data_IF_098515937266
#
_entry.id   IF_098515937266
#
_cell.length_a   1.000
_cell.length_b   1.000
_cell.length_c   1.000
_cell.angle_alpha   90.00
_cell.angle_beta   90.00
_cell.angle_gamma   90.00
#
_symmetry.space_group_name_H-M   'P 1'
#
loop_
_entity.id
_entity.type
_entity.pdbx_description
1 polymer ?
#
# COMPACT_ATOMS: atom_id res chain seq x y z
N UNK A 1 17.80 -35.05 57.61
CA UNK A 1 17.54 -33.90 57.05
C UNK A 1 17.59 -33.28 56.02
N UNK A 2 17.12 -33.31 54.84
CA UNK A 2 17.28 -33.25 53.80
C UNK A 2 16.52 -31.71 53.20
N UNK A 3 17.50 -31.02 53.10
CA UNK A 3 16.98 -29.49 52.81
C UNK A 3 17.14 -29.18 50.83
N UNK A 4 15.33 -29.78 50.30
CA UNK A 4 15.06 -29.29 49.44
C UNK A 4 15.91 -27.72 48.69
N UNK A 5 16.79 -27.91 47.98
CA UNK A 5 16.72 -26.27 47.28
C UNK A 5 15.61 -26.27 45.99
N UNK A 6 14.63 -24.99 45.99
CA UNK A 6 13.88 -24.99 44.76
C UNK A 6 14.58 -24.21 44.37
N UNK A 7 14.62 -24.21 43.07
CA UNK A 7 15.39 -23.27 42.28
C UNK A 7 14.16 -22.42 41.49
N UNK A 8 13.66 -21.21 41.31
CA UNK A 8 12.98 -20.61 41.23
C UNK A 8 13.54 -20.33 39.64
N UNK A 9 12.83 -20.76 38.42
CA UNK A 9 13.79 -20.41 36.88
C UNK A 9 12.66 -19.42 36.65
N UNK A 10 13.06 -17.87 36.97
CA UNK A 10 12.60 -16.57 36.07
C UNK A 10 12.51 -16.93 34.83
N UNK A 11 11.35 -17.18 33.86
CA UNK A 11 11.24 -17.05 32.95
C UNK A 11 10.45 -15.66 32.01
N UNK A 12 11.78 -15.02 31.84
CA UNK A 12 11.94 -13.83 31.23
C UNK A 12 11.24 -13.80 29.72
N UNK A 13 9.69 -13.97 29.85
CA UNK A 13 9.42 -13.65 28.49
C UNK A 13 9.51 -12.20 27.82
N UNK A 14 10.55 -11.74 27.39
CA UNK A 14 10.88 -10.85 26.21
C UNK A 14 9.90 -10.95 24.91
N UNK A 15 8.32 -10.44 25.21
CA UNK A 15 7.24 -10.45 24.33
C UNK A 15 7.98 -9.48 23.52
N UNK A 16 7.96 -9.37 21.96
CA UNK A 16 7.94 -8.64 21.24
C UNK A 16 6.77 -7.50 20.87
N UNK A 17 7.72 -6.65 22.05
CA UNK A 17 6.71 -5.81 21.83
C UNK A 17 6.30 -4.26 20.81
N UNK A 18 6.94 -4.71 19.76
CA UNK A 18 7.20 -3.68 18.47
C UNK A 18 6.09 -3.97 18.11
N UNK A 19 5.37 -4.62 17.23
CA UNK A 19 4.40 -4.52 16.25
C UNK A 19 3.34 -4.73 16.59
N UNK A 20 2.94 -4.84 18.03
CA UNK A 20 1.21 -4.64 18.76
C UNK A 20 0.78 -3.19 19.04
N UNK A 21 2.38 -2.42 19.14
CA UNK A 21 1.71 -1.06 19.38
C UNK A 21 1.55 -0.35 18.59
N UNK A 22 1.66 -0.25 17.19
CA UNK A 22 1.18 0.32 16.17
C UNK A 22 -0.40 0.64 15.71
N UNK A 23 -0.97 -0.27 16.39
CA UNK A 23 -2.45 -0.55 16.09
C UNK A 23 -3.30 -0.38 17.31
N UNK A 24 -3.17 -0.21 18.57
CA UNK A 24 -3.74 0.04 19.68
C UNK A 24 -4.22 1.64 19.97
N UNK A 25 -3.72 2.62 19.32
CA UNK A 25 -4.54 3.78 19.11
C UNK A 25 -4.22 4.55 17.83
N UNK A 26 -5.30 4.30 16.75
CA UNK A 26 -5.68 5.06 15.71
C UNK A 26 -5.14 4.37 14.68
N UNK A 27 -5.24 5.15 13.45
CA UNK A 27 -4.26 4.74 12.48
C UNK A 27 -2.75 5.34 12.49
N UNK A 28 -1.72 4.42 11.70
CA UNK A 28 -0.34 4.56 11.58
C UNK A 28 -0.34 5.31 10.38
N UNK A 29 0.01 6.48 10.81
CA UNK A 29 0.79 7.42 9.45
C UNK A 29 2.34 7.15 9.97
N UNK A 30 2.40 7.09 7.81
CA UNK A 30 4.07 7.04 7.46
C UNK A 30 4.53 7.75 5.77
N UNK A 31 5.30 6.90 5.55
CA UNK A 31 5.27 7.53 3.87
C UNK A 31 6.25 5.67 3.33
N UNK A 32 5.98 6.17 1.81
CA UNK A 32 6.42 5.21 1.10
C UNK A 32 7.50 5.75 0.39
N UNK A 33 8.62 5.34 1.26
CA UNK A 33 10.11 6.45 0.96
C UNK A 33 10.79 5.40 0.60
N UNK A 34 12.13 5.41 -0.54
CA UNK A 34 13.61 4.55 -0.21
C UNK A 34 14.46 5.57 -0.02
N UNK A 35 14.31 6.76 0.03
CA UNK A 35 15.03 7.65 0.33
C UNK A 35 16.14 7.29 1.46
N UNK A 36 15.34 6.85 2.57
CA UNK A 36 16.09 6.42 4.06
C UNK A 36 16.60 5.55 3.93
N UNK A 37 16.44 4.32 3.02
CA UNK A 37 17.66 3.31 2.59
C UNK A 37 18.76 3.80 2.03
N UNK A 38 18.66 4.58 1.30
CA UNK A 38 20.26 4.93 0.71
C UNK A 38 20.73 6.15 1.49
N UNK A 39 20.05 7.01 2.54
CA UNK A 39 21.09 7.46 3.53
C UNK A 39 21.84 7.02 4.23
N UNK A 40 21.74 5.39 4.13
CA UNK A 40 23.11 4.92 5.32
C UNK A 40 23.13 5.19 7.05
N UNK A 41 21.70 5.14 6.78
CA UNK A 41 21.55 5.34 8.63
C UNK A 41 21.62 6.58 9.09
N UNK A 42 22.52 7.73 8.86
CA UNK A 42 23.25 8.64 9.45
C UNK A 42 22.24 9.80 8.86
N UNK A 43 21.10 9.95 8.26
CA UNK A 43 20.81 11.17 7.45
C UNK A 43 19.58 11.53 8.53
N UNK A 44 19.20 12.73 7.71
CA UNK A 44 17.83 13.00 8.74
C UNK A 44 16.86 12.30 8.56
N UNK A 45 16.26 11.49 7.85
CA UNK A 45 15.17 10.79 6.86
C UNK A 45 14.11 10.47 8.55
N UNK A 46 14.97 9.53 9.06
CA UNK A 46 14.11 9.17 10.24
C UNK A 46 13.74 10.38 11.68
N UNK A 47 15.05 10.74 11.39
CA UNK A 47 14.76 11.77 12.79
C UNK A 47 13.53 12.62 12.46
N UNK A 48 13.81 13.30 11.26
CA UNK A 48 12.49 13.82 10.31
C UNK A 48 11.37 13.33 10.76
N UNK A 49 10.81 11.64 10.01
CA UNK A 49 9.68 11.29 10.03
C UNK A 49 9.23 11.71 11.63
N UNK A 50 10.01 11.18 12.21
CA UNK A 50 9.96 10.72 14.32
C UNK A 50 9.15 12.16 14.50
N UNK A 51 9.81 13.26 13.95
CA UNK A 51 9.63 14.75 14.12
C UNK A 51 8.17 15.22 13.63
N UNK A 52 7.79 14.98 12.74
CA UNK A 52 6.64 14.86 12.01
C UNK A 52 5.45 13.98 12.59
N UNK A 53 5.72 12.93 13.75
CA UNK A 53 4.92 11.99 14.15
C UNK A 53 4.51 10.51 12.97
N UNK A 54 5.33 10.61 12.14
CA UNK A 54 5.16 9.42 11.37
C UNK A 54 6.07 8.23 11.55
N UNK A 55 4.87 6.95 12.02
CA UNK A 55 5.84 6.24 12.73
C UNK A 55 5.76 4.94 12.08
N UNK A 56 5.43 4.81 10.68
CA UNK A 56 5.55 3.90 9.86
C UNK A 56 6.98 4.42 8.62
N UNK A 57 7.62 3.05 7.36
CA UNK A 57 7.83 4.13 6.06
C UNK A 57 7.71 2.63 5.38
N UNK A 58 7.39 2.65 4.15
CA UNK A 58 7.64 1.50 3.82
C UNK A 58 9.04 1.47 2.53
N UNK A 59 9.25 0.44 2.38
CA UNK A 59 10.43 0.38 1.92
C UNK A 59 10.52 -0.72 0.71
N UNK A 60 10.38 -0.03 -0.70
CA UNK A 60 9.87 -0.94 -1.60
C UNK A 60 11.30 -1.84 -2.06
N UNK A 61 11.20 -3.20 -2.18
CA UNK A 61 12.45 -3.75 -3.02
C UNK A 61 11.88 -4.86 -3.70
N UNK A 62 12.99 -4.56 -5.00
CA UNK A 62 12.60 -5.06 -6.10
C UNK A 62 13.51 -6.58 -6.31
N UNK A 63 12.25 -7.33 -6.00
CA UNK A 63 13.15 -8.79 -6.62
C UNK A 63 13.73 -8.92 -7.85
N UNK A 64 15.04 -9.39 -8.50
CA UNK A 64 15.58 -9.29 -9.33
C UNK A 64 16.04 -11.02 -9.95
N UNK A 65 15.12 -12.11 -10.06
CA UNK A 65 15.84 -13.92 -10.23
C UNK A 65 17.68 -13.70 -11.07
N UNK A 66 18.02 -12.60 -11.32
CA UNK A 66 19.28 -12.97 -11.82
C UNK A 66 19.95 -12.05 -11.39
N UNK A 67 20.08 -11.33 -10.07
CA UNK A 67 20.79 -10.46 -9.22
C UNK A 67 21.01 -11.89 -8.03
N UNK A 68 22.99 -11.81 -7.54
CA UNK A 68 22.69 -12.40 -6.48
C UNK A 68 22.02 -12.04 -5.29
N UNK A 69 21.66 -13.41 -4.56
CA UNK A 69 20.46 -12.87 -3.24
C UNK A 69 19.46 -12.28 -3.76
N UNK A 70 19.00 -11.72 -5.22
CA UNK A 70 17.59 -11.16 -5.88
C UNK A 70 17.63 -9.92 -5.48
N UNK A 71 18.43 -9.30 -5.02
CA UNK A 71 18.18 -8.12 -4.73
C UNK A 71 19.48 -6.61 -5.54
N UNK A 72 19.21 -5.62 -5.66
CA UNK A 72 20.18 -4.92 -6.08
C UNK A 72 21.48 -4.44 -4.93
N UNK A 73 22.42 -4.67 -5.42
CA UNK A 73 24.13 -4.86 -4.13
C UNK A 73 23.87 -3.62 -3.64
N UNK A 74 23.48 -2.58 -3.87
CA UNK A 74 23.37 -1.11 -3.35
C UNK A 74 22.15 -0.86 -2.45
N UNK A 75 20.68 -1.62 -2.81
CA UNK A 75 20.01 -1.71 -1.53
C UNK A 75 20.33 -2.78 -0.30
N UNK A 76 21.16 -3.68 -1.24
CA UNK A 76 21.15 -4.95 0.09
C UNK A 76 22.15 -4.63 0.91
N UNK A 77 23.38 -3.94 0.63
CA UNK A 77 23.95 -3.11 1.49
C UNK A 77 23.59 -2.53 2.31
N UNK A 78 22.57 -1.50 1.92
CA UNK A 78 22.02 -0.44 2.75
C UNK A 78 20.85 -0.58 3.85
N UNK A 79 20.44 -1.64 3.68
CA UNK A 79 19.13 -2.12 4.59
C UNK A 79 19.51 -2.26 6.09
N UNK A 80 20.67 -3.31 6.56
CA UNK A 80 20.73 -3.30 7.93
C UNK A 80 21.08 -2.06 8.61
N UNK A 81 21.92 -0.93 7.73
CA UNK A 81 22.09 0.59 8.44
C UNK A 81 20.93 1.20 8.38
N UNK A 82 20.16 1.34 7.67
CA UNK A 82 18.79 1.88 7.30
C UNK A 82 17.71 1.54 8.46
N UNK A 83 17.71 0.07 8.57
CA UNK A 83 16.57 -0.49 10.12
C UNK A 83 17.06 -0.12 10.88
N UNK A 84 18.35 -0.06 11.51
CA UNK A 84 19.31 0.17 12.47
C UNK A 84 18.81 1.51 12.63
N UNK A 85 18.49 2.48 11.64
CA UNK A 85 18.56 3.65 12.53
C UNK A 85 16.86 3.85 12.01
N UNK A 86 16.04 3.21 11.27
CA UNK A 86 14.86 3.32 11.52
C UNK A 86 14.31 3.27 13.39
N UNK A 87 14.77 1.94 13.71
CA UNK A 87 14.76 1.95 14.85
C UNK A 87 15.24 2.88 16.57
N UNK A 88 16.68 3.56 15.85
CA UNK A 88 16.46 4.46 16.62
C UNK A 88 15.76 5.32 16.97
N UNK A 89 15.38 5.72 15.75
CA UNK A 89 14.24 7.03 15.41
C UNK A 89 12.78 6.46 15.99
N UNK A 90 12.53 5.15 16.32
CA UNK A 90 10.89 5.03 16.77
C UNK A 90 9.97 4.48 15.03
N UNK A 91 10.71 4.34 14.18
CA UNK A 91 9.93 3.96 13.15
C UNK A 91 9.67 2.71 12.71
N UNK A 92 9.05 2.17 12.39
CA UNK A 92 9.01 0.96 12.14
C UNK A 92 8.57 0.83 10.52
N UNK A 93 9.57 -0.25 9.96
CA UNK A 93 9.71 -0.01 8.70
C UNK A 93 8.74 -1.25 8.25
N UNK A 94 8.06 -1.39 7.28
CA UNK A 94 7.26 -2.94 6.24
C UNK A 94 8.33 -2.67 4.53
N UNK A 95 8.37 -3.71 4.52
CA UNK A 95 8.87 -4.03 2.71
C UNK A 95 7.74 -4.55 2.23
N UNK A 96 8.20 -3.56 1.01
CA UNK A 96 7.08 -4.00 -0.10
C UNK A 96 8.01 -4.69 -1.07
N UNK A 97 7.08 -5.96 -1.96
CA UNK A 97 8.03 -6.66 -2.19
C UNK A 97 7.36 -7.12 -3.42
N UNK A 98 8.09 -6.92 -4.62
CA UNK A 98 7.95 -7.20 -5.84
C UNK A 98 8.65 -7.60 -7.08
N UNK A 99 8.15 -8.63 -8.33
CA UNK A 99 9.43 -8.47 -9.18
C UNK A 99 9.55 -7.38 -10.33
N UNK A 100 10.96 -6.96 -10.37
CA UNK A 100 12.06 -5.85 -10.78
C UNK A 100 11.38 -5.78 -12.22
N UNK A 101 11.45 -7.06 -12.63
CA UNK A 101 10.48 -6.57 -14.27
C UNK A 101 9.21 -7.99 -14.54
N UNK A 102 8.25 -7.15 -15.34
CA UNK A 102 7.16 -7.70 -15.37
C UNK A 102 7.33 -8.84 -16.16
N UNK A 103 8.02 -9.19 -17.03
CA UNK A 103 8.11 -10.71 -17.85
C UNK A 103 8.35 -11.72 -16.47
N UNK A 104 9.29 -11.73 -15.28
CA UNK A 104 8.99 -12.78 -14.51
C UNK A 104 7.75 -12.90 -13.87
N UNK A 105 6.89 -12.46 -13.93
CA UNK A 105 5.43 -12.80 -13.76
C UNK A 105 4.76 -14.00 -14.70
N UNK A 106 5.44 -13.96 -15.97
CA UNK A 106 5.10 -14.74 -16.84
C UNK A 106 6.13 -16.15 -16.64
N UNK A 107 7.03 -16.39 -15.80
CA UNK A 107 7.58 -17.58 -15.82
C UNK A 107 7.08 -18.45 -14.84
N UNK A 108 6.48 -19.62 -15.13
CA UNK A 108 5.66 -20.63 -14.22
C UNK A 108 6.59 -20.75 -13.03
N UNK A 109 8.05 -20.67 -13.50
CA UNK A 109 8.58 -21.21 -11.72
C UNK A 109 9.08 -20.51 -11.15
N UNK A 110 8.35 -18.59 -11.39
CA UNK A 110 8.72 -17.51 -10.91
C UNK A 110 7.62 -17.39 -9.47
N UNK A 111 6.26 -17.59 -9.36
CA UNK A 111 5.88 -18.13 -8.07
C UNK A 111 6.80 -18.92 -6.64
N UNK A 112 7.31 -19.94 -7.37
CA UNK A 112 8.52 -20.68 -6.07
C UNK A 112 9.82 -19.95 -5.63
N UNK A 113 10.19 -19.23 -7.38
CA UNK A 113 11.36 -18.73 -6.84
C UNK A 113 11.16 -17.43 -5.93
N UNK A 114 10.20 -16.96 -6.03
CA UNK A 114 10.12 -15.45 -5.18
C UNK A 114 9.77 -16.06 -3.65
N UNK A 115 8.81 -16.92 -3.55
CA UNK A 115 8.67 -17.85 -2.29
C UNK A 115 9.78 -18.07 -1.60
N UNK A 116 10.91 -18.50 -2.18
CA UNK A 116 12.32 -19.39 -1.37
C UNK A 116 13.18 -17.62 -1.66
N UNK A 117 12.67 -16.56 -2.27
CA UNK A 117 13.54 -15.39 -1.54
C UNK A 117 13.21 -14.63 -0.66
N UNK A 118 11.91 -14.80 -0.39
CA UNK A 118 11.11 -14.12 0.56
C UNK A 118 11.56 -15.21 1.92
N UNK A 119 11.67 -16.35 2.03
CA UNK A 119 11.88 -17.21 3.31
C UNK A 119 13.15 -16.63 3.34
N UNK A 120 14.00 -16.46 2.66
CA UNK A 120 15.67 -15.78 3.20
C UNK A 120 15.41 -14.70 3.43
N UNK A 121 14.40 -13.59 2.95
CA UNK A 121 14.51 -12.65 3.29
C UNK A 121 14.21 -12.33 4.64
N UNK A 122 12.82 -13.22 5.15
CA UNK A 122 12.36 -13.07 6.23
C UNK A 122 13.22 -13.70 7.32
N UNK A 123 13.85 -14.70 7.11
CA UNK A 123 14.88 -15.32 8.15
C UNK A 123 16.16 -14.10 8.24
N UNK A 124 16.58 -13.21 7.08
CA UNK A 124 17.50 -12.37 7.75
C UNK A 124 17.59 -11.37 8.50
N UNK A 125 15.87 -10.64 8.26
CA UNK A 125 15.40 -9.28 9.04
C UNK A 125 14.15 -9.55 9.78
N UNK A 126 14.49 -10.86 11.08
CA UNK A 126 13.46 -11.23 11.50
C UNK A 126 12.74 -9.98 12.44
N UNK A 127 13.36 -8.98 12.59
CA UNK A 127 11.96 -7.67 13.33
C UNK A 127 11.76 -7.06 12.30
N UNK A 128 11.83 -7.73 10.49
CA UNK A 128 10.70 -7.18 9.88
C UNK A 128 9.38 -8.20 9.63
N UNK A 129 8.32 -7.47 10.43
CA UNK A 129 7.12 -8.32 10.83
C UNK A 129 6.16 -8.01 9.66
N UNK A 130 5.88 -7.23 9.02
CA UNK A 130 4.72 -6.42 8.03
C UNK A 130 5.67 -6.28 6.53
N UNK A 131 5.11 -7.25 5.50
CA UNK A 131 5.37 -7.29 4.17
C UNK A 131 3.66 -6.99 3.01
N UNK A 132 4.30 -5.66 2.34
CA UNK A 132 3.44 -5.64 1.39
C UNK A 132 3.59 -6.45 -0.29
N UNK A 133 3.08 -7.27 -0.44
CA UNK A 133 3.52 -8.09 -1.63
C UNK A 133 2.67 -7.95 -3.16
N UNK A 134 3.32 -7.50 -3.64
CA UNK A 134 2.96 -7.06 -5.29
C UNK A 134 2.47 -5.63 -5.14
N UNK A 135 3.11 -5.03 -6.44
CA UNK A 135 2.16 -3.50 -7.02
C UNK A 135 1.82 -4.19 -8.34
N UNK A 136 0.67 -3.19 -7.94
CA UNK A 136 -0.21 -2.09 -9.20
C UNK A 136 -0.21 -3.39 -10.16
N UNK A 137 -0.60 -4.47 -9.77
CA UNK A 137 -0.60 -5.65 -10.85
C UNK A 137 -1.91 -5.48 -11.63
N UNK A 138 -2.65 -4.61 -11.75
CA UNK A 138 -3.55 -4.06 -12.65
C UNK A 138 -2.84 -2.83 -14.07
N UNK A 139 -1.61 -2.90 -14.00
CA UNK A 139 -0.79 -1.86 -14.68
C UNK A 139 0.11 -2.81 -15.29
N UNK A 140 0.08 -2.32 -16.67
CA UNK A 140 0.90 -3.14 -17.46
C UNK A 140 2.36 -2.82 -17.51
N UNK A 141 2.73 -1.69 -16.57
CA UNK A 141 3.95 -1.55 -16.34
C UNK A 141 4.54 -2.76 -15.41
N UNK A 142 3.90 -2.93 -13.85
CA UNK A 142 4.58 -4.35 -13.23
C UNK A 142 3.92 -5.50 -13.90
N UNK A 143 2.62 -5.62 -14.67
CA UNK A 143 2.21 -7.26 -15.65
C UNK A 143 1.92 -7.01 -16.80
N UNK A 144 2.32 -7.57 -17.75
CA UNK A 144 3.05 -7.41 -18.81
C UNK A 144 2.54 -8.59 -19.87
N UNK A 145 1.85 -9.03 -20.46
CA UNK A 145 0.73 -8.49 -21.42
C UNK A 145 -0.16 -8.85 -19.76
N UNK A 146 -1.38 -7.47 -20.39
CA UNK A 146 -2.37 -7.68 -18.94
C UNK A 146 -3.42 -8.69 -19.42
N UNK A 147 -3.51 -8.67 -20.71
CA UNK A 147 -4.90 -9.98 -21.17
C UNK A 147 -4.49 -10.34 -22.51
N UNK A 148 -4.47 -11.17 -23.15
CA UNK A 148 -4.92 -12.23 -24.42
C UNK A 148 -5.93 -12.53 -24.72
N UNK A 149 -6.08 -12.75 -25.63
CA UNK A 149 -7.55 -13.40 -26.46
C UNK A 149 -8.53 -13.06 -25.67
N UNK A 150 -8.83 -11.89 -25.15
CA UNK A 150 -10.15 -11.47 -24.28
C UNK A 150 -10.00 -11.59 -22.65
N UNK A 151 -8.83 -12.98 -22.40
CA UNK A 151 -8.61 -13.05 -21.27
C UNK A 151 -7.81 -12.69 -20.14
N UNK A 152 -7.63 -12.11 -19.36
CA UNK A 152 -6.80 -11.47 -18.65
C UNK A 152 -6.20 -12.44 -17.44
N UNK A 153 -4.67 -11.95 -18.26
CA UNK A 153 -3.40 -12.96 -17.32
C UNK A 153 -2.95 -12.14 -16.20
N UNK A 154 -2.76 -11.12 -15.84
CA UNK A 154 -2.35 -10.11 -14.46
C UNK A 154 -2.74 -10.96 -13.70
N UNK A 155 -4.21 -10.88 -13.37
CA UNK A 155 -4.59 -11.18 -11.99
C UNK A 155 -4.49 -12.34 -11.68
N UNK A 156 -4.10 -13.56 -12.77
CA UNK A 156 -3.48 -15.23 -12.44
C UNK A 156 -2.66 -15.42 -12.09
N UNK A 157 -1.37 -14.57 -12.74
CA UNK A 157 0.20 -14.30 -12.77
C UNK A 157 -0.05 -13.57 -11.30
N UNK A 158 -0.59 -12.39 -10.73
CA UNK A 158 -0.19 -11.76 -9.52
C UNK A 158 -0.73 -12.65 -8.86
N UNK A 159 -1.99 -12.91 -8.91
CA UNK A 159 -2.51 -14.25 -7.55
C UNK A 159 -1.39 -15.52 -7.02
N UNK A 160 -0.61 -16.33 -7.66
CA UNK A 160 0.12 -17.18 -8.13
C UNK A 160 1.32 -16.52 -7.28
N UNK A 161 1.49 -15.50 -7.62
CA UNK A 161 2.87 -14.63 -6.60
C UNK A 161 2.41 -14.47 -5.20
N UNK A 162 1.24 -14.15 -4.83
CA UNK A 162 0.46 -13.65 -3.92
C UNK A 162 0.31 -15.02 -2.87
N UNK A 163 0.08 -15.95 -3.12
CA UNK A 163 -0.30 -17.40 -2.97
C UNK A 163 0.92 -17.84 -2.51
N UNK A 164 2.28 -18.35 -2.87
CA UNK A 164 3.07 -18.73 -2.64
C UNK A 164 4.33 -17.52 -2.14
N UNK A 165 4.03 -16.16 -2.09
CA UNK A 165 4.63 -15.39 -1.29
C UNK A 165 4.39 -15.17 0.28
N UNK A 166 2.62 -15.04 0.31
CA UNK A 166 1.95 -15.41 1.57
C UNK A 166 2.36 -16.78 2.51
N UNK A 167 2.27 -17.56 1.66
CA UNK A 167 2.91 -19.21 2.15
C UNK A 167 4.20 -19.38 3.06
N UNK A 168 4.90 -18.63 2.34
CA UNK A 168 6.19 -18.36 2.21
C UNK A 168 6.62 -17.81 3.76
N UNK A 169 6.30 -16.58 3.70
CA UNK A 169 6.02 -15.37 4.96
C UNK A 169 5.59 -16.60 6.07
N UNK A 170 4.17 -17.03 5.93
CA UNK A 170 3.42 -17.22 7.04
C UNK A 170 4.10 -18.87 7.61
N UNK A 171 4.70 -19.52 6.88
CA UNK A 171 6.01 -20.51 7.01
C UNK A 171 7.32 -19.81 7.71
N UNK A 172 7.83 -18.84 7.93
CA UNK A 172 8.47 -18.55 8.56
C UNK A 172 8.46 -17.64 9.83
N UNK A 173 7.56 -17.14 9.77
CA UNK A 173 6.71 -17.36 11.19
C UNK A 173 5.52 -16.67 10.68
N UNK A 174 4.06 -17.05 11.84
CA UNK A 174 2.51 -16.91 11.31
C UNK A 174 2.27 -15.54 11.91
N UNK A 175 3.09 -14.88 12.80
CA UNK A 175 3.01 -13.42 13.12
C UNK A 175 3.58 -12.33 11.90
N UNK A 176 4.03 -12.36 11.37
CA UNK A 176 4.22 -11.85 9.61
C UNK A 176 2.70 -11.59 8.80
N UNK A 177 2.73 -9.78 9.27
CA UNK A 177 1.40 -9.63 8.28
C UNK A 177 1.29 -9.65 7.24
N UNK A 178 1.12 -9.98 6.07
CA UNK A 178 1.15 -9.97 5.04
C UNK A 178 0.06 -8.94 4.29
N UNK A 179 0.17 -7.37 3.50
CA UNK A 179 -0.62 -6.62 2.78
C UNK A 179 -0.65 -7.72 1.24
N UNK A 180 -1.50 -7.18 0.39
CA UNK A 180 -1.55 -7.71 -0.54
C UNK A 180 -2.08 -6.32 -1.76
N UNK A 181 -1.75 -6.45 -2.76
CA UNK A 181 -2.37 -5.63 -4.43
C UNK A 181 -1.52 -4.86 -4.76
N UNK A 182 -0.89 -3.35 -3.64
CA UNK A 182 -0.78 -2.11 -3.87
C UNK A 182 -1.55 -1.69 -5.34
N UNK A 183 -2.94 -2.27 -4.70
CA UNK A 183 -3.88 -1.79 -6.40
C UNK A 183 -3.94 -0.07 -6.93
N UNK A 184 -3.46 -0.41 -8.30
CA UNK A 184 -3.43 1.07 -8.72
C UNK A 184 -5.25 1.71 -8.93
N UNK A 185 -4.90 2.76 -8.94
CA UNK A 185 -6.58 3.50 -8.57
C UNK A 185 -7.48 3.15 -9.93
N UNK A 186 -6.55 3.02 -10.86
CA UNK A 186 -7.54 2.87 -12.15
C UNK A 186 -6.47 2.24 -13.12
N UNK A 187 -7.60 1.79 -14.42
CA UNK A 187 -6.87 1.46 -15.41
C UNK A 187 -6.62 2.46 -16.42
N UNK A 188 -6.30 1.98 -17.87
CA UNK A 188 -5.83 3.09 -18.90
C UNK A 188 -7.26 2.51 -20.12
N UNK A 189 -7.66 3.88 -20.55
CA UNK A 189 -8.63 4.09 -21.56
C UNK A 189 -8.49 2.47 -22.39
N UNK A 190 -9.25 2.28 -22.65
CA UNK A 190 -9.50 0.58 -23.52
C UNK A 190 -9.15 1.06 -24.90
N UNK A 191 -8.93 2.33 -25.35
CA UNK A 191 -8.61 3.23 -26.77
C UNK A 191 -7.13 3.04 -26.85
N UNK A 192 -6.04 3.05 -25.32
CA UNK A 192 -4.75 2.88 -25.08
C UNK A 192 -4.10 1.44 -25.68
N UNK A 193 -3.89 1.64 -26.46
CA UNK A 193 -3.14 0.54 -27.24
C UNK A 193 -1.92 0.13 -27.17
N UNK A 194 -0.95 0.93 -26.07
CA UNK A 194 0.41 0.56 -26.31
C UNK A 194 0.57 0.58 -24.89
N UNK A 195 -0.41 0.73 -23.88
CA UNK A 195 -0.50 0.54 -22.44
C UNK A 195 -1.80 0.28 -22.07
N UNK A 196 -2.34 -1.22 -22.18
CA UNK A 196 -3.49 -2.29 -21.84
C UNK A 196 -3.80 -2.38 -20.35
N UNK A 197 -3.91 -1.25 -19.15
CA UNK A 197 -3.81 -1.76 -17.97
C UNK A 197 -5.76 -1.63 -17.72
N UNK A 198 -5.52 -2.95 -16.49
CA UNK A 198 -6.84 -3.15 -16.10
C UNK A 198 -7.42 -2.20 -15.43
N UNK A 199 -8.81 -1.88 -15.08
CA UNK A 199 -9.12 -0.87 -14.41
C UNK A 199 -9.23 -1.72 -12.97
N UNK A 200 -9.37 -1.22 -11.76
CA UNK A 200 -8.95 -2.19 -10.51
C UNK A 200 -10.01 -3.18 -10.07
N UNK A 201 -11.06 -2.74 -10.18
CA UNK A 201 -12.62 -3.10 -10.01
C UNK A 201 -13.10 -4.18 -10.63
N UNK A 202 -12.67 -4.33 -12.10
CA UNK A 202 -13.18 -5.53 -12.99
C UNK A 202 -11.79 -6.56 -12.25
N UNK A 203 -10.31 -5.96 -12.13
CA UNK A 203 -9.01 -6.75 -11.98
C UNK A 203 -9.34 -7.34 -10.91
N UNK A 204 -9.80 -7.13 -9.29
CA UNK A 204 -10.54 -7.51 -8.44
C UNK A 204 -11.45 -9.13 -9.05
N UNK A 205 -12.39 -8.77 -9.47
CA UNK A 205 -12.64 -10.01 -10.14
C UNK A 205 -12.46 -11.09 -10.78
N UNK A 206 -11.45 -10.55 -11.34
CA UNK A 206 -10.32 -11.51 -12.17
C UNK A 206 -9.67 -12.23 -11.05
N UNK A 207 -9.48 -11.58 -10.12
CA UNK A 207 -8.62 -12.55 -9.13
C UNK A 207 -9.30 -13.58 -8.80
N UNK A 208 -10.47 -12.80 -8.11
CA UNK A 208 -11.50 -13.66 -7.31
C UNK A 208 -12.12 -15.11 -8.03
N UNK A 209 -12.25 -15.14 -9.55
CA UNK A 209 -12.51 -15.68 -10.67
C UNK A 209 -11.21 -16.80 -10.13
N UNK A 210 -9.70 -16.42 -10.16
CA UNK A 210 -8.51 -16.98 -10.29
C UNK A 210 -8.40 -18.11 -9.36
N UNK A 211 -8.94 -17.14 -7.99
CA UNK A 211 -8.90 -17.47 -6.85
C UNK A 211 -9.30 -18.67 -6.16
N UNK A 212 -10.65 -18.92 -7.00
CA UNK A 212 -12.07 -20.11 -6.93
C UNK A 212 -11.11 -21.35 -7.79
N UNK A 213 -10.98 -20.57 -8.68
CA UNK A 213 -10.27 -21.76 -10.13
C UNK A 213 -9.14 -22.69 -9.69
N UNK A 214 -8.33 -21.69 -8.58
CA UNK A 214 -6.85 -23.10 -7.97
C UNK A 214 -7.48 -23.67 -7.18
N UNK A 215 -8.56 -23.61 -7.11
CA UNK A 215 -8.91 -24.79 -5.36
C UNK A 215 -7.99 -23.99 -4.28
N UNK A 216 -7.66 -23.09 -3.75
CA UNK A 216 -7.23 -22.28 -2.81
C UNK A 216 -7.90 -22.19 -1.92
N UNK A 217 -7.59 -22.31 -0.34
CA UNK A 217 -8.34 -22.19 0.81
C UNK A 217 -8.08 -21.31 1.54
N UNK A 218 -6.29 -20.81 1.60
CA UNK A 218 -5.93 -20.66 2.41
C UNK A 218 -5.90 -18.66 1.91
N UNK A 219 -5.71 -17.86 2.62
CA UNK A 219 -5.89 -16.47 2.21
C UNK A 219 -4.53 -15.96 0.96
N UNK A 220 -4.59 -14.72 0.65
CA UNK A 220 -3.47 -14.41 -0.03
C UNK A 220 -2.99 -13.31 0.71
N UNK A 221 -3.76 -12.72 1.49
CA UNK A 221 -3.29 -11.32 2.31
C UNK A 221 -3.87 -11.24 3.82
N UNK A 222 -3.02 -10.84 4.83
CA UNK A 222 -3.61 -10.47 6.08
C UNK A 222 -4.42 -8.79 5.65
N UNK A 223 -4.44 -8.35 5.08
CA UNK A 223 -5.01 -6.86 5.12
C UNK A 223 -4.71 -6.28 3.61
N UNK A 224 -6.09 -5.55 2.77
CA UNK A 224 -5.93 -4.95 2.08
C UNK A 224 -5.14 -3.80 1.75
N UNK A 225 -3.73 -3.79 0.85
CA UNK A 225 -3.25 -2.57 0.16
C UNK A 225 -3.89 -1.69 -0.68
N UNK A 226 -4.37 -0.33 -0.85
CA UNK A 226 -4.48 0.39 -2.13
C UNK A 226 -3.58 1.78 -2.00
N UNK A 227 -3.35 2.09 -3.45
CA UNK A 227 -3.22 3.35 -3.85
C UNK A 227 -4.08 4.37 -4.40
N UNK A 228 -4.36 4.82 -3.55
CA UNK A 228 -5.75 5.70 -3.72
C UNK A 228 -5.58 7.09 -4.57
N UNK A 229 -4.62 7.26 -5.32
CA UNK A 229 -3.99 8.77 -6.19
C UNK A 229 -5.02 9.43 -6.69
N UNK A 230 -4.99 10.54 -6.36
CA UNK A 230 -6.17 11.26 -7.29
C UNK A 230 -5.58 11.78 -8.71
N UNK A 231 -6.04 11.29 -9.77
CA UNK A 231 -5.94 11.45 -11.17
C UNK A 231 -6.84 12.07 -12.10
N UNK A 232 -6.64 13.22 -12.70
CA UNK A 232 -5.80 14.31 -12.05
C UNK A 232 -5.74 14.73 -11.05
N UNK A 233 -4.79 15.18 -10.27
CA UNK A 233 -4.09 15.76 -9.15
C UNK A 233 -5.34 16.87 -8.76
N UNK A 234 -5.96 17.36 -9.90
CA UNK A 234 -7.14 18.56 -9.34
C UNK A 234 -8.55 17.53 -8.62
N UNK A 235 -8.36 16.52 -8.92
CA UNK A 235 -9.91 15.70 -8.45
C UNK A 235 -10.11 16.01 -7.00
N UNK A 236 -11.59 16.87 -6.64
CA UNK A 236 -11.44 16.98 -5.90
C UNK A 236 -11.55 15.38 -4.42
N UNK A 237 -11.21 15.80 -3.45
CA UNK A 237 -10.98 14.95 -2.36
C UNK A 237 -12.49 14.24 -2.13
N UNK A 238 -13.65 14.97 -1.64
CA UNK A 238 -15.20 14.20 -1.36
C UNK A 238 -15.83 13.87 -2.73
N UNK A 239 -14.89 13.94 -3.87
CA UNK A 239 -15.96 13.15 -5.22
C UNK A 239 -15.22 12.01 -5.62
N UNK A 240 -13.94 11.94 -6.09
CA UNK A 240 -13.49 11.06 -6.08
C UNK A 240 -13.58 10.90 -7.76
N UNK A 241 -13.31 9.63 -8.49
CA UNK A 241 -14.03 9.52 -9.74
C UNK A 241 -15.13 9.54 -10.07
N UNK A 242 -15.45 9.80 -11.24
CA UNK A 242 -16.97 9.48 -11.79
C UNK A 242 -17.09 8.17 -12.84
N UNK A 243 -15.77 7.73 -13.18
CA UNK A 243 -15.35 6.27 -13.67
C UNK A 243 -16.04 4.92 -12.48
N UNK A 244 -17.22 4.22 -12.81
CA UNK A 244 -17.36 3.22 -11.51
C UNK A 244 -16.43 2.27 -11.02
N UNK A 245 -15.17 2.32 -12.25
CA UNK A 245 -14.56 1.10 -12.09
C UNK A 245 -13.21 1.53 -11.64
N UNK A 246 -13.10 2.71 -11.11
CA UNK A 246 -12.12 3.44 -10.79
C UNK A 246 -11.95 4.03 -9.64
N UNK A 247 -11.31 4.26 -8.16
CA UNK A 247 -11.34 4.54 -7.02
C UNK A 247 -10.28 5.64 -6.32
N UNK A 248 -11.09 6.51 -6.21
CA UNK A 248 -9.81 7.27 -4.98
C UNK A 248 -10.33 7.10 -4.06
N UNK A 249 -9.98 8.24 -2.77
CA UNK A 249 -9.84 8.00 -1.18
C UNK A 249 -11.80 8.18 -0.67
N UNK A 250 -12.48 9.28 -1.90
CA UNK A 250 -14.03 9.19 -1.70
C UNK A 250 -14.31 7.82 -2.08
N UNK A 251 -13.78 6.88 -2.82
CA UNK A 251 -14.58 5.83 -3.79
C UNK A 251 -14.12 4.66 -3.13
N UNK A 252 -13.40 4.41 -1.91
CA UNK A 252 -12.97 2.86 -1.30
C UNK A 252 -13.96 2.19 -1.04
N UNK A 253 -14.93 2.76 -0.56
CA UNK A 253 -16.52 1.24 -0.95
C UNK A 253 -16.32 0.56 -1.84
N UNK A 254 -16.16 1.39 -3.14
CA UNK A 254 -16.19 0.75 -4.47
C UNK A 254 -15.30 -0.48 -4.30
N UNK A 255 -14.35 -0.16 -3.97
CA UNK A 255 -13.08 -1.45 -3.79
C UNK A 255 -13.85 -2.11 -2.90
N UNK A 256 -14.29 -1.87 -1.89
CA UNK A 256 -14.66 -2.66 -0.76
C UNK A 256 -15.98 -3.38 -1.04
N UNK A 257 -16.37 -3.04 -1.92
CA UNK A 257 -17.60 -3.89 -2.78
C UNK A 257 -17.30 -4.75 -2.99
N UNK A 258 -15.97 -4.45 -4.23
CA UNK A 258 -15.18 -5.39 -4.83
C UNK A 258 -14.97 -6.66 -4.80
N UNK A 259 -13.87 -6.12 -4.03
CA UNK A 259 -13.36 -7.17 -2.58
C UNK A 259 -14.13 -8.35 -1.97
N UNK A 260 -15.06 -7.75 -1.67
CA UNK A 260 -16.62 -8.39 -1.06
C UNK A 260 -16.76 -9.49 -1.83
N UNK A 261 -17.49 -9.13 -2.98
CA UNK A 261 -17.37 -9.92 -4.44
C UNK A 261 -17.16 -11.13 -4.97
N UNK A 262 -15.91 -10.57 -4.77
CA UNK A 262 -14.58 -11.61 -5.26
C UNK A 262 -13.91 -12.53 -4.49
N UNK A 263 -14.44 -11.93 -2.82
CA UNK A 263 -13.74 -13.29 -1.93
C UNK A 263 -15.03 -14.18 -1.34
N UNK A 264 -16.06 -13.47 -1.27
CA UNK A 264 -17.03 -13.42 -0.18
C UNK A 264 -17.15 -15.39 -0.49
N UNK A 265 -17.52 -16.16 0.72
CA UNK A 265 -17.91 -17.90 0.60
C UNK A 265 -16.01 -18.40 0.05
N UNK A 266 -15.38 -17.96 0.16
CA UNK A 266 -13.75 -18.14 0.14
C UNK A 266 -12.54 -18.05 1.48
N UNK A 267 -11.79 -18.77 1.69
CA UNK A 267 -10.52 -18.77 2.68
C UNK A 267 -10.07 -17.42 2.46
N UNK A 268 -10.18 -16.58 1.61
CA UNK A 268 -9.90 -14.87 2.05
C UNK A 268 -10.89 -14.13 2.96
N UNK A 269 -10.55 -13.59 4.12
CA UNK A 269 -11.22 -12.62 4.59
C UNK A 269 -11.71 -11.58 3.83
N UNK A 270 -12.99 -10.46 4.33
CA UNK A 270 -13.20 -10.19 3.37
C UNK A 270 -13.32 -8.25 3.97
N UNK A 271 -13.21 -7.08 3.31
CA UNK A 271 -13.58 -5.95 4.45
C UNK A 271 -14.65 -5.74 4.74
N UNK A 272 -14.88 -5.24 5.53
CA UNK A 272 -16.18 -5.39 6.62
C UNK A 272 -16.80 -6.12 7.81
N UNK A 273 -17.97 -6.38 7.85
CA UNK A 273 -18.79 -6.60 9.07
C UNK A 273 -18.38 -7.84 9.67
N UNK A 274 -17.77 -8.93 8.78
CA UNK A 274 -17.28 -10.43 9.39
C UNK A 274 -15.81 -10.13 9.08
N UNK A 275 -15.10 -10.67 10.19
CA UNK A 275 -13.53 -11.16 9.91
C UNK A 275 -13.11 -9.86 8.80
N UNK A 276 -13.14 -8.63 9.64
CA UNK A 276 -12.90 -7.21 9.03
C UNK A 276 -11.27 -7.65 8.27
N UNK A 277 -11.17 -7.43 7.25
CA UNK A 277 -9.77 -7.18 6.52
C UNK A 277 -9.05 -6.24 6.94
N UNK A 278 -8.56 -5.67 7.37
CA UNK A 278 -7.84 -4.13 7.54
C UNK A 278 -7.28 -3.55 5.99
N UNK A 279 -7.57 -2.16 6.15
CA UNK A 279 -7.09 -1.18 5.00
C UNK A 279 -5.63 -0.60 5.33
N UNK A 280 -4.47 -0.45 4.38
CA UNK A 280 -3.56 0.05 4.01
C UNK A 280 -3.92 1.25 3.16
N UNK A 281 -3.26 2.74 3.00
CA UNK A 281 -3.20 3.17 1.70
C UNK A 281 -2.05 3.36 2.06
N UNK A 282 -0.93 2.75 0.88
CA UNK A 282 0.67 2.76 1.00
C UNK A 282 1.32 3.56 0.09
N UNK A 283 0.52 3.85 -0.93
CA UNK A 283 0.84 4.93 -2.02
C UNK A 283 -0.14 5.84 -2.03
N UNK A 284 0.17 7.16 -1.54
CA UNK A 284 -1.22 8.33 -1.76
C UNK A 284 -0.16 9.56 -1.70
N UNK A 285 -0.55 10.67 -2.92
CA UNK A 285 0.68 11.70 -3.34
C UNK A 285 -0.60 12.87 -3.68
N UNK A 286 0.39 13.59 -3.50
CA UNK A 286 -0.71 15.23 -4.10
C UNK A 286 1.27 16.06 -4.47
N UNK A 287 1.33 16.13 -5.82
CA UNK A 287 3.04 16.88 -6.66
C UNK A 287 2.56 18.28 -6.31
N UNK A 288 3.65 18.67 -5.96
CA UNK A 288 4.09 20.48 -6.30
C UNK A 288 4.55 20.50 -7.27
N UNK A 289 5.03 21.74 -7.84
CA UNK A 289 5.65 22.35 -8.22
C UNK A 289 6.88 22.60 -7.63
N UNK A 290 8.19 22.06 -8.27
CA UNK A 290 10.04 22.41 -7.94
C UNK A 290 10.06 23.36 -9.25
N UNK A 291 9.37 24.25 -10.40
CA UNK A 291 10.17 25.32 -10.85
C UNK A 291 10.56 26.50 -10.08
N UNK A 292 11.98 26.56 -10.08
CA UNK A 292 12.95 27.63 -9.71
C UNK A 292 13.85 27.24 -8.65
N UNK A 293 13.36 25.72 -8.19
CA UNK A 293 14.13 25.47 -7.15
C UNK A 293 15.39 24.46 -7.33
N UNK A 294 16.20 24.74 -7.00
CA UNK A 294 17.48 23.98 -7.17
C UNK A 294 17.96 22.57 -6.46
N UNK A 295 18.92 21.98 -7.15
CA UNK A 295 18.35 20.18 -6.61
C UNK A 295 17.81 19.79 -7.56
N UNK A 296 17.25 20.05 -8.52
CA UNK A 296 15.97 19.43 -9.54
C UNK A 296 16.45 19.60 -10.73
N UNK A 297 16.67 17.83 -11.78
CA UNK A 297 16.89 17.90 -13.12
C UNK A 297 15.41 18.11 -14.06
N UNK A 298 15.75 17.89 -15.24
CA UNK A 298 15.11 17.87 -16.34
C UNK A 298 13.76 19.20 -16.13
N UNK A 299 12.71 18.62 -16.70
CA UNK A 299 11.58 19.43 -17.09
C UNK A 299 10.32 19.06 -16.03
N UNK A 300 9.47 19.18 -15.81
CA UNK A 300 8.46 19.30 -15.26
C UNK A 300 7.56 18.87 -16.62
N UNK A 301 6.90 17.48 -16.37
CA UNK A 301 6.12 16.62 -17.32
C UNK A 301 4.81 17.23 -16.58
N UNK A 302 3.84 17.27 -17.73
CA UNK A 302 2.11 17.43 -17.46
C UNK A 302 1.62 15.75 -17.19
N UNK A 303 2.31 15.26 -17.39
CA UNK A 303 2.51 13.31 -17.80
C UNK A 303 2.95 12.88 -16.87
N UNK A 304 4.26 13.41 -15.63
CA UNK A 304 4.95 12.56 -14.86
C UNK A 304 3.23 12.10 -14.13
N UNK A 305 3.53 10.72 -14.65
CA UNK A 305 3.24 9.96 -13.92
C UNK A 305 1.09 10.64 -13.04
N UNK A 306 1.02 11.28 -13.05
CA UNK A 306 -0.05 12.17 -12.14
C UNK A 306 -0.70 12.97 -12.58
N UNK A 307 -0.17 14.46 -13.88
CA UNK A 307 -0.26 15.11 -13.99
C UNK A 307 -0.53 16.34 -12.96
N UNK A 308 0.54 16.29 -12.44
CA UNK A 308 1.08 17.58 -11.28
C UNK A 308 -0.09 18.95 -12.09
N UNK A 309 -0.31 19.47 -10.24
CA UNK A 309 -0.92 20.91 -10.38
C UNK A 309 -0.03 21.90 -11.59
N UNK A 310 -0.79 22.43 -11.38
CA UNK A 310 0.16 23.55 -12.66
C UNK A 310 -0.55 24.84 -12.39
N UNK A 311 -0.10 26.28 -12.42
CA UNK A 311 -0.66 27.54 -12.06
C UNK A 311 -1.98 27.61 -13.33
N UNK A 312 -3.11 27.90 -12.40
CA UNK A 312 -2.97 28.77 -11.44
C UNK A 312 -3.03 28.23 -9.49
N UNK A 313 -2.87 26.91 -9.57
CA UNK A 313 -2.82 26.10 -8.28
C UNK A 313 -1.73 26.76 -7.52
N UNK A 314 -2.02 27.45 -6.34
CA UNK A 314 -1.22 27.00 -5.11
C UNK A 314 -0.85 25.66 -4.46
N UNK A 315 0.12 25.04 -5.77
CA UNK A 315 0.06 23.70 -5.40
C UNK A 315 0.64 22.97 -4.11
N UNK A 316 1.39 24.13 -3.45
CA UNK A 316 2.05 23.69 -2.09
C UNK A 316 0.53 23.54 -1.16
N UNK A 317 -0.11 24.86 -1.28
CA UNK A 317 -1.40 24.86 0.12
C UNK A 317 -2.41 23.74 0.00
N UNK A 318 -2.81 23.29 -1.69
CA UNK A 318 -3.42 22.56 -2.19
C UNK A 318 -2.90 21.05 -1.78
N UNK A 319 -1.61 20.60 -2.09
CA UNK A 319 -0.80 19.46 -1.27
C UNK A 319 -1.62 19.21 0.26
N UNK A 320 -1.24 20.51 1.02
CA UNK A 320 -1.45 20.74 2.62
C UNK A 320 -2.81 20.65 3.22
N UNK A 321 -4.06 21.05 2.15
CA UNK A 321 -4.98 21.47 2.69
C UNK A 321 -5.65 20.03 2.07
N UNK A 322 -5.45 18.74 1.09
CA UNK A 322 -5.49 17.40 0.68
C UNK A 322 -5.01 16.36 1.46
N UNK A 323 -4.16 16.42 2.28
CA UNK A 323 -2.98 15.45 3.00
C UNK A 323 -3.90 15.71 4.40
N UNK A 324 -4.23 16.97 5.16
CA UNK A 324 -4.80 17.41 6.50
C UNK A 324 -6.35 16.67 6.06
N UNK A 325 -7.17 16.55 4.86
CA UNK A 325 -8.66 16.05 4.86
C UNK A 325 -8.07 14.72 4.79
N UNK A 326 -7.03 14.25 4.40
CA UNK A 326 -6.67 12.21 4.21
C UNK A 326 -6.88 11.92 5.80
N UNK A 327 -6.23 12.58 7.14
CA UNK A 327 -5.58 12.42 7.74
C UNK A 327 -6.83 11.99 9.22
N UNK A 328 -8.04 13.06 8.68
CA UNK A 328 -8.92 13.28 9.58
C UNK A 328 -10.06 12.13 8.71
N UNK A 329 -9.80 12.21 7.59
CA UNK A 329 -10.89 11.07 6.72
C UNK A 329 -10.34 9.52 7.55
N UNK A 330 -9.11 9.19 7.53
CA UNK A 330 -8.01 7.93 7.61
C UNK A 330 -8.74 7.56 9.77
N UNK A 331 -8.71 8.25 9.86
CA UNK A 331 -9.43 8.08 11.82
C UNK A 331 -10.56 7.81 11.75
N UNK A 332 -11.39 8.25 11.10
CA UNK A 332 -12.94 8.36 11.09
C UNK A 332 -13.34 6.83 9.94
N UNK A 333 -12.70 6.22 9.47
CA UNK A 333 -12.52 5.16 8.41
C UNK A 333 -12.29 3.94 9.15
N UNK A 334 -13.04 2.84 9.69
CA UNK A 334 -12.45 1.71 10.77
C UNK A 334 -11.96 1.17 10.13
N UNK A 335 -11.97 0.90 9.08
CA UNK A 335 -11.11 -0.63 8.50
C UNK A 335 -9.71 0.13 7.94
N UNK A 336 -9.63 1.21 7.81
CA UNK A 336 -8.02 1.99 7.61
C UNK A 336 -7.14 1.63 8.64
N UNK A 337 -6.13 1.19 8.42
CA UNK A 337 -4.96 1.00 9.81
C UNK A 337 -4.11 1.60 9.66
N UNK A 338 -3.45 1.82 8.32
CA UNK A 338 -2.06 2.77 7.76
C UNK A 338 -2.34 3.75 6.77
N UNK A 339 -1.51 4.67 6.65
CA UNK A 339 -2.01 5.55 5.58
C UNK A 339 -0.20 6.21 5.59
N UNK A 340 0.47 5.84 4.03
CA UNK A 340 1.92 6.05 3.70
C UNK A 340 1.89 7.02 2.71
N UNK A 341 2.19 8.44 3.19
CA UNK A 341 2.25 9.75 1.90
C UNK A 341 3.62 8.91 0.83
N UNK A 342 2.79 8.92 -0.39
CA UNK A 342 4.31 8.81 -1.19
C UNK A 342 5.14 9.99 -1.59
N UNK A 343 5.88 10.28 -0.87
CA UNK A 343 7.19 10.33 -0.31
C UNK A 343 7.38 11.02 1.23
N UNK A 344 8.15 11.27 1.86
CA UNK A 344 8.64 11.92 2.75
C UNK A 344 9.56 13.50 1.84
N UNK A 345 10.49 13.02 0.97
CA UNK A 345 11.24 13.77 0.19
C UNK A 345 11.28 13.42 -1.22
N UNK A 346 10.79 14.61 -1.94
CA UNK A 346 11.39 15.02 -3.67
C UNK A 346 12.18 13.81 -4.45
N UNK A 347 11.56 13.60 -5.25
CA UNK A 347 12.96 12.94 -5.87
C UNK A 347 13.44 14.10 -7.05
N UNK A 348 14.70 14.39 -6.90
CA UNK A 348 15.24 15.16 -7.98
C UNK A 348 15.24 15.20 -9.43
N UNK A 349 14.47 13.93 -10.20
CA UNK A 349 14.65 14.34 -11.22
C UNK A 349 12.86 14.86 -11.01
N UNK A 350 12.91 15.48 -12.02
CA UNK A 350 11.47 16.41 -12.19
C UNK A 350 10.42 15.35 -12.67
N UNK A 351 10.88 14.17 -13.96
CA UNK A 351 10.54 12.83 -14.39
C UNK A 351 9.94 12.48 -13.23
N UNK A 352 10.02 12.16 -12.07
CA UNK A 352 9.94 11.56 -10.79
C UNK A 352 8.29 11.85 -10.42
N UNK A 353 8.46 11.63 -8.60
CA UNK A 353 7.60 12.17 -7.72
C UNK A 353 8.19 13.72 -7.04
N UNK A 354 7.19 14.94 -6.82
CA UNK A 354 7.36 15.75 -6.20
C UNK A 354 6.25 15.77 -5.36
N UNK A 355 5.94 14.52 -4.58
CA UNK A 355 4.93 14.84 -3.70
C UNK A 355 5.28 14.36 -2.35
N UNK A 356 6.80 14.73 -1.69
CA UNK A 356 7.36 15.23 -0.86
C UNK A 356 6.64 15.57 0.41
N UNK A 357 6.79 15.50 1.16
CA UNK A 357 6.24 16.75 2.71
C UNK A 357 7.58 17.60 2.73
N UNK A 358 8.70 17.09 1.69
CA UNK A 358 9.62 18.20 1.57
C UNK A 358 10.29 18.63 -0.10
N UNK A 359 10.61 19.11 -0.14
CA UNK A 359 11.76 19.04 -1.62
C UNK A 359 12.71 18.56 -1.17
N UNK A 360 13.50 18.71 -2.01
CA UNK A 360 15.06 18.55 -2.08
C UNK A 360 15.82 19.06 -1.14
N UNK A 361 16.98 18.25 -0.69
CA UNK A 361 17.60 18.70 0.53
C UNK A 361 16.85 18.95 2.10
N UNK A 362 15.58 18.41 2.00
CA UNK A 362 14.54 18.22 3.20
C UNK A 362 14.58 19.94 3.49
N UNK A 363 14.26 21.01 2.31
CA UNK A 363 13.10 22.41 3.12
C UNK A 363 12.18 21.38 2.88
N UNK A 364 11.14 22.19 4.05
CA UNK A 364 10.17 21.68 4.37
C UNK A 364 9.12 22.10 3.31
N UNK A 365 8.29 21.87 2.84
CA UNK A 365 6.79 22.27 2.23
C UNK A 365 5.59 22.79 3.02
N UNK A 366 4.42 23.00 3.27
CA UNK A 366 3.51 23.64 3.56
C UNK A 366 3.10 22.56 4.31
N UNK A 367 2.82 21.20 3.51
CA UNK A 367 2.21 20.18 4.03
C UNK A 367 3.12 19.85 5.50
N UNK A 368 4.66 19.88 5.44
CA UNK A 368 5.34 18.86 6.41
C UNK A 368 4.54 19.35 7.64
N UNK A 369 4.27 21.25 8.10
CA UNK A 369 4.03 21.52 9.36
C UNK A 369 2.16 21.35 9.68
N UNK A 370 1.76 21.31 8.42
CA UNK A 370 0.33 20.60 8.47
C UNK A 370 -0.25 19.53 8.41
N UNK A 371 0.82 18.56 8.22
CA UNK A 371 0.40 17.01 8.38
C UNK A 371 0.79 16.86 10.22
N UNK A 372 1.95 17.25 10.41
CA UNK A 372 2.02 17.18 11.62
C UNK A 372 1.52 17.87 13.14
N UNK A 373 0.81 18.99 12.36
CA UNK A 373 -0.27 19.82 13.05
C UNK A 373 -1.61 18.99 13.56
N UNK A 374 -1.93 17.98 12.25
CA UNK A 374 -3.10 17.27 11.91
C UNK A 374 -3.02 16.32 12.82
N UNK A 375 -1.93 15.04 12.42
CA UNK A 375 -2.04 14.24 13.13
C UNK A 375 -1.97 14.36 14.87
N UNK A 376 -1.21 15.41 15.28
CA UNK A 376 -0.93 15.44 17.21
C UNK A 376 -2.71 16.49 17.15
N UNK A 377 -3.20 16.64 16.32
CA UNK A 377 -4.83 17.18 16.79
C UNK A 377 -6.07 16.14 16.62
N UNK A 378 -5.67 15.16 15.66
CA UNK A 378 -6.52 14.32 16.07
C UNK A 378 -6.78 12.93 17.02
N UNK A 379 -5.06 12.81 17.04
CA UNK A 379 -4.70 11.83 18.44
C UNK A 379 -5.04 10.76 18.36
N UNK A 380 -5.16 10.12 17.21
CA UNK A 380 -5.53 8.68 17.18
C UNK A 380 -6.85 8.73 16.86
N UNK A 381 -8.07 10.18 16.92
CA UNK A 381 -9.78 9.94 17.31
C UNK A 381 -10.25 10.23 15.80
N UNK A 382 -11.21 9.42 15.94
CA UNK A 382 -12.04 10.88 14.92
C UNK A 382 -12.34 11.88 15.29
N UNK A 383 -12.36 13.49 14.53
CA UNK A 383 -12.41 14.62 15.21
C UNK A 383 -14.41 14.60 15.50
N UNK A 384 -14.73 15.28 16.59
CA UNK A 384 -16.19 15.56 16.62
C UNK A 384 -16.46 16.36 15.43
N UNK A 385 -17.31 16.73 15.26
CA UNK A 385 -18.28 17.29 14.31
C UNK A 385 -18.08 17.23 12.62
N UNK A 386 -18.07 15.93 12.19
CA UNK A 386 -17.70 15.81 10.67
C UNK A 386 -17.65 16.94 10.08
N UNK A 387 -16.28 17.29 9.19
CA UNK A 387 -16.57 17.89 8.00
C UNK A 387 -17.43 18.03 7.31
N UNK A 388 -18.06 19.10 6.51
CA UNK A 388 -19.45 19.07 5.41
C UNK A 388 -18.71 18.44 3.79
N UNK A 389 -17.39 18.16 3.85
CA UNK A 389 -16.83 17.55 3.13
C UNK A 389 -17.11 16.34 2.57
N UNK A 390 -17.03 15.69 3.96
CA UNK A 390 -17.72 14.40 4.56
C UNK A 390 -19.01 13.40 3.84
N UNK A 391 -20.06 14.44 4.03
CA UNK A 391 -21.65 14.19 3.62
C UNK A 391 -22.24 13.21 2.27
N UNK A 392 -20.91 13.44 1.08
CA UNK A 392 -20.86 12.41 0.22
C UNK A 392 -20.19 10.83 0.63
N UNK A 393 -19.12 11.38 1.58
CA UNK A 393 -18.33 9.98 1.85
C UNK A 393 -19.38 8.89 2.92
N UNK A 394 -20.42 9.75 3.81
CA UNK A 394 -20.78 8.95 4.85
C UNK A 394 -22.01 8.06 4.79
N UNK A 395 -22.65 7.93 3.20
CA UNK A 395 -23.74 6.93 2.81
C UNK A 395 -22.61 5.86 2.72
N UNK A 396 -21.39 6.00 2.70
CA UNK A 396 -20.26 4.82 2.06
C UNK A 396 -19.85 4.21 3.47
N UNK A 397 -19.56 5.42 4.26
CA UNK A 397 -18.30 5.26 5.34
C UNK A 397 -18.93 4.27 6.84
N UNK A 398 -20.33 3.77 6.72
CA UNK A 398 -20.94 2.53 7.69
C UNK A 398 -20.65 1.51 7.08
N UNK A 399 -20.50 0.71 8.23
CA UNK A 399 -20.80 -1.16 7.36
C UNK A 399 -21.96 -0.81 6.62
N UNK A 400 -22.64 -0.38 7.40
CA UNK A 400 -24.63 -0.59 7.03
C UNK A 400 -24.55 -0.07 5.70
N UNK A 401 -24.46 0.84 5.05
CA UNK A 401 -23.67 1.72 3.49
C UNK A 401 -23.34 0.27 2.94
N UNK A 402 -22.00 -0.37 3.42
CA UNK A 402 -21.40 -1.61 2.70
C UNK A 402 -22.31 -2.45 2.71
N UNK A 403 -23.52 -2.77 3.56
CA UNK A 403 -24.23 -3.93 3.07
C UNK A 403 -25.48 -3.72 2.31
N UNK A 404 -25.94 -2.01 2.06
CA UNK A 404 -27.03 -1.82 1.28
C UNK A 404 -26.25 -1.95 0.30
N UNK A 405 -24.67 -1.17 -0.56
CA UNK A 405 -24.48 -1.33 -1.46
C UNK A 405 -24.19 -3.01 -1.81
N UNK A 406 -23.62 -3.46 -1.16
CA UNK A 406 -23.83 -5.37 -1.38
C UNK A 406 -25.12 -5.98 -1.90
N UNK A 407 -26.09 -5.40 -1.26
CA UNK A 407 -27.28 -5.80 -1.15
C UNK A 407 -28.10 -5.67 -2.43
N UNK A 408 -27.81 -4.45 -2.77
CA UNK A 408 -28.23 -3.89 -3.96
C UNK A 408 -27.27 -3.87 -5.27
N UNK A 409 -25.93 -5.05 -5.28
CA UNK A 409 -25.29 -5.19 -6.42
C UNK A 409 -25.59 -6.97 -6.18
N UNK A 410 -26.17 -7.75 -5.37
CA UNK A 410 -26.12 -8.60 -5.95
C UNK A 410 -27.24 -9.22 -6.74
N UNK A 411 -25.86 -10.17 -7.88
CA UNK A 411 -26.47 -10.75 -9.37
C UNK A 411 -28.31 -11.15 -9.26
N UNK A 412 -28.88 -10.71 -9.99
CA UNK A 412 -30.41 -11.50 -9.85
C UNK A 412 -30.50 -12.54 -10.57
N UNK A 413 -28.81 -12.76 -11.35
CA UNK A 413 -28.84 -14.34 -12.18
C UNK A 413 -27.49 -15.41 -11.41
N UNK A 414 -27.91 -16.52 -12.17
CA UNK A 414 -27.25 -17.44 -11.91
C UNK A 414 -25.24 -16.98 -12.37
N UNK A 415 -24.68 -17.30 -11.33
CA UNK A 415 -23.10 -16.88 -11.65
C UNK A 415 -22.60 -17.55 -12.44
N UNK A 416 -21.77 -16.81 -13.66
CA UNK A 416 -21.22 -17.19 -15.02
C UNK A 416 -20.57 -18.63 -15.13
N UNK A 417 -20.78 -19.73 -15.62
CA UNK A 417 -19.96 -20.67 -15.89
C UNK A 417 -18.92 -20.65 -15.67
N UNK A 418 -17.95 -22.04 -15.05
CA UNK A 418 -16.74 -21.46 -14.40
C UNK A 418 -16.38 -22.41 -15.75
N UNK A 419 -15.42 -21.23 -16.26
CA UNK A 419 -14.26 -22.03 -17.39
C UNK A 419 -13.40 -22.89 -16.84
N UNK A 420 -13.65 -23.90 -16.69
CA UNK A 420 -12.59 -25.09 -16.95
C UNK A 420 -11.72 -24.44 -17.48
N UNK A 421 -10.34 -24.12 -17.35
CA UNK A 421 -9.08 -24.27 -18.24
C UNK A 421 -8.79 -25.36 -18.83
N UNK A 422 -7.92 -25.62 -19.55
CA UNK A 422 -7.12 -27.33 -19.78
C UNK A 422 -6.13 -27.52 -18.79
#
# INVERSE_FOLDING_TARGET
MKRLATALIVLVAVLGLGAARAWANGVAFGVNDNAGLYERGSGPFWQTMAGLGLTTNTITLRWDETLPGGLDPTSAADLAPALAAAEKAGVAVEFDVYPRHAKELADPRGPARFAAFLKTLAGSYPEITQYVLMNECNQDLFVNPQSRGGRNLSAARCGAFLAAGYDALKGVSPDIFVWGLGLSPRGNAPDRKDHPSTDPIDWLGFLGQWYRASGRTRPLMDGLDLHPYPIPQSLPFATGYQNPRSFSVANLPRVYAAFYRAFAGTGQATVGLVGRLPVQLNEVGIQTSSAGRPGYTGVETASGTGGGLRPPYDTQRYQAQWYTKLVDFSECDADIRSVNLFKLVDETSRAGWQSGLFYAGFVPKLSAGAVQSEIARVDGRCPAGRPSYWAPLEVFGSSFALDALVAGITPTGPPPPILRGP
#
